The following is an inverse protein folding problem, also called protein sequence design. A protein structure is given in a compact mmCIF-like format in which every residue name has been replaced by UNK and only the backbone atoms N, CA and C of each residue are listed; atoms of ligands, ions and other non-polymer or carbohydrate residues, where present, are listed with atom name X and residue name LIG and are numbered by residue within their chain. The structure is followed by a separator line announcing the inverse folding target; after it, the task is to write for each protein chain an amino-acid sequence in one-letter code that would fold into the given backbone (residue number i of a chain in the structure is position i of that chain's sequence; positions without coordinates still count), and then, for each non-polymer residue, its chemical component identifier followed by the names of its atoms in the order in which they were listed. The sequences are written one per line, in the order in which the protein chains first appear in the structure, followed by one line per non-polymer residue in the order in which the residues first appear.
data_IF_423139948201
#
_entry.id   IF_423139948201
#
_cell.length_a   1.000
_cell.length_b   1.000
_cell.length_c   1.000
_cell.angle_alpha   90.00
_cell.angle_beta   90.00
_cell.angle_gamma   90.00
#
_symmetry.space_group_name_H-M   'P 1'
#
loop_
_entity.id
_entity.type
_entity.pdbx_description
1 polymer ?
#
# COMPACT_ATOMS: atom_id res chain seq x y z
N UNK A 1 -3.56 -64.47 42.43
CA UNK A 1 -3.38 -63.10 42.72
C UNK A 1 -2.05 -62.67 41.24
N UNK A 2 -2.89 -62.21 40.33
CA UNK A 2 -2.49 -61.75 39.25
C UNK A 2 -1.42 -60.15 39.61
N UNK A 3 0.10 -60.73 39.45
CA UNK A 3 0.93 -58.96 38.68
C UNK A 3 0.94 -58.94 37.83
N UNK A 4 0.45 -58.25 36.59
CA UNK A 4 0.77 -57.70 35.62
C UNK A 4 1.11 -56.06 36.16
N UNK A 5 1.97 -55.45 35.07
CA UNK A 5 3.19 -55.63 34.08
C UNK A 5 4.12 -54.42 33.76
N UNK A 6 4.84 -54.11 32.69
CA UNK A 6 6.07 -52.82 32.81
C UNK A 6 5.36 -52.03 31.59
N UNK A 7 5.33 -50.97 31.76
CA UNK A 7 5.35 -50.19 30.88
C UNK A 7 5.80 -48.45 30.82
N UNK A 8 6.11 -48.30 29.94
CA UNK A 8 7.48 -46.91 29.68
C UNK A 8 6.39 -46.28 29.00
N UNK A 9 6.58 -44.87 29.11
CA UNK A 9 6.55 -43.94 27.99
C UNK A 9 6.34 -42.56 28.54
N UNK A 10 6.94 -41.84 28.35
CA UNK A 10 6.71 -40.19 28.52
C UNK A 10 5.80 -39.79 27.24
N UNK A 11 5.43 -38.72 27.62
CA UNK A 11 4.25 -37.22 26.83
C UNK A 11 4.14 -36.20 27.88
N UNK A 12 5.01 -35.32 28.10
CA UNK A 12 4.71 -34.19 28.05
C UNK A 12 3.80 -33.53 27.32
N UNK A 13 2.54 -32.77 27.46
CA UNK A 13 2.07 -32.00 26.49
C UNK A 13 1.22 -31.01 27.82
N UNK A 14 1.09 -30.02 27.59
CA UNK A 14 0.73 -28.06 27.97
C UNK A 14 -0.31 -28.44 28.01
N UNK A 15 -0.94 -27.62 29.13
CA UNK A 15 -2.27 -27.08 29.54
C UNK A 15 -2.32 -26.20 28.36
N UNK A 16 -3.89 -26.07 27.94
CA UNK A 16 -4.36 -24.73 27.16
C UNK A 16 -5.13 -24.15 28.53
N UNK A 17 -4.13 -22.94 29.09
CA UNK A 17 -5.16 -22.08 29.84
C UNK A 17 -4.89 -20.64 28.74
N UNK A 18 -6.20 -20.31 28.00
CA UNK A 18 -6.17 -18.82 27.75
C UNK A 18 -7.98 -18.93 27.28
N UNK A 19 -8.74 -18.27 27.73
CA UNK A 19 -9.41 -16.44 28.43
C UNK A 19 -9.60 -16.08 26.80
N UNK A 20 -11.32 -16.39 26.71
CA UNK A 20 -11.86 -15.58 25.90
C UNK A 20 -11.48 -14.50 25.74
N UNK A 21 -11.85 -13.69 24.78
CA UNK A 21 -11.35 -12.28 24.53
C UNK A 21 -11.87 -11.73 23.89
N UNK A 22 -13.43 -10.79 23.48
CA UNK A 22 -14.62 -10.83 22.85
C UNK A 22 -14.57 -10.14 21.66
N UNK A 23 -14.98 -10.30 20.93
CA UNK A 23 -15.67 -10.12 19.32
C UNK A 23 -16.27 -9.23 20.10
N UNK A 24 -15.53 -7.99 20.25
CA UNK A 24 -16.02 -6.78 19.68
C UNK A 24 -16.20 -6.18 18.66
N UNK A 25 -16.83 -5.79 17.41
CA UNK A 25 -17.27 -5.58 16.33
C UNK A 25 -16.39 -4.14 15.95
N UNK A 26 -15.54 -4.34 14.53
CA UNK A 26 -15.50 -3.56 13.84
C UNK A 26 -15.76 -4.44 12.51
N UNK A 27 -16.51 -4.77 12.14
CA UNK A 27 -17.20 -4.77 10.25
C UNK A 27 -17.06 -3.54 10.25
N UNK A 28 -16.16 -3.17 9.08
CA UNK A 28 -16.13 -2.61 8.04
C UNK A 28 -14.89 -2.41 7.77
N UNK A 29 -14.11 -4.02 7.18
CA UNK A 29 -13.24 -3.62 6.26
C UNK A 29 -14.08 -4.58 5.04
N UNK A 30 -13.86 -4.14 3.62
CA UNK A 30 -14.25 -4.55 3.23
C UNK A 30 -13.75 -6.06 2.43
N UNK A 31 -14.40 -6.84 2.57
CA UNK A 31 -14.13 -8.07 2.09
C UNK A 31 -13.77 -8.08 0.65
N UNK A 32 -12.57 -7.81 -0.51
CA UNK A 32 -12.60 -8.36 -1.42
C UNK A 32 -13.49 -8.97 -2.24
N UNK A 33 -14.70 -8.60 -3.00
CA UNK A 33 -15.13 -9.91 -3.97
C UNK A 33 -14.27 -9.66 -5.26
N UNK A 34 -14.22 -10.96 -5.50
CA UNK A 34 -13.80 -10.88 -6.68
C UNK A 34 -14.36 -10.32 -7.85
N UNK A 35 -13.49 -10.43 -8.77
CA UNK A 35 -13.98 -9.73 -10.24
C UNK A 35 -15.32 -10.17 -10.34
N UNK A 36 -16.33 -9.80 -10.66
CA UNK A 36 -17.53 -10.17 -11.06
C UNK A 36 -17.89 -9.53 -12.10
N UNK A 37 -17.61 -9.87 -13.61
CA UNK A 37 -18.44 -8.43 -14.74
C UNK A 37 -19.83 -8.67 -14.54
N UNK A 38 -20.02 -7.53 -14.71
CA UNK A 38 -21.77 -7.18 -15.00
C UNK A 38 -21.87 -6.34 -16.27
N UNK A 39 -22.52 -6.49 -17.19
CA UNK A 39 -22.55 -5.88 -17.94
C UNK A 39 -23.60 -4.12 -17.60
N UNK A 40 -23.66 -3.18 -17.86
CA UNK A 40 -25.01 -2.04 -17.92
C UNK A 40 -24.76 -1.21 -16.89
N UNK A 41 -23.66 0.28 -17.36
CA UNK A 41 -24.00 1.30 -16.02
C UNK A 41 -22.50 2.20 -16.32
N UNK A 42 -22.17 2.65 -17.33
CA UNK A 42 -21.23 3.81 -17.34
C UNK A 42 -21.41 5.06 -16.96
N UNK A 43 -20.49 5.64 -15.49
CA UNK A 43 -20.61 6.57 -15.38
C UNK A 43 -18.89 6.31 -15.00
N UNK A 44 -18.51 7.86 -15.35
CA UNK A 44 -17.19 8.31 -15.39
C UNK A 44 -16.35 7.79 -13.87
N UNK A 45 -16.55 6.73 -13.40
CA UNK A 45 -15.77 6.22 -12.01
C UNK A 45 -14.21 6.56 -12.27
N UNK A 46 -13.59 7.15 -11.24
CA UNK A 46 -12.35 7.22 -10.69
C UNK A 46 -11.59 5.94 -10.77
N UNK A 47 -10.46 4.97 -11.63
CA UNK A 47 -10.29 4.20 -11.29
C UNK A 47 -9.40 4.14 -9.62
N UNK A 48 -9.76 5.07 -8.81
CA UNK A 48 -8.87 5.31 -7.95
C UNK A 48 -10.10 5.46 -6.67
N UNK A 49 -9.93 5.06 -5.59
CA UNK A 49 -10.49 5.07 -4.24
C UNK A 49 -10.81 6.29 -4.17
N UNK A 50 -11.90 6.83 -3.63
CA UNK A 50 -12.29 8.26 -2.75
C UNK A 50 -11.57 8.23 -1.85
N UNK A 51 -10.26 9.58 -1.59
CA UNK A 51 -9.57 9.87 -0.58
C UNK A 51 -10.18 10.81 0.10
N UNK A 52 -10.00 10.95 1.58
CA UNK A 52 -10.60 11.96 2.43
C UNK A 52 -9.61 13.31 2.01
N UNK A 53 -10.74 14.34 1.84
CA UNK A 53 -10.25 15.96 1.77
C UNK A 53 -8.89 16.01 2.44
N UNK A 54 -9.10 15.87 3.80
CA UNK A 54 -7.96 16.73 4.73
C UNK A 54 -6.92 15.53 4.89
N UNK A 55 -5.51 15.71 4.00
CA UNK A 55 -4.61 14.58 4.84
C UNK A 55 -4.62 13.83 6.22
N UNK A 56 -5.01 14.94 7.21
CA UNK A 56 -5.04 14.54 8.53
C UNK A 56 -5.97 13.11 8.65
N UNK A 57 -7.17 13.52 8.37
CA UNK A 57 -7.60 12.54 8.51
C UNK A 57 -7.28 10.99 7.85
N UNK A 58 -7.04 11.07 6.79
CA UNK A 58 -5.92 9.82 5.93
C UNK A 58 -5.46 9.22 6.71
N UNK A 59 -4.02 10.29 7.26
CA UNK A 59 -2.87 9.68 8.33
C UNK A 59 -3.31 8.91 9.39
N UNK A 60 -3.86 9.52 10.12
CA UNK A 60 -5.26 8.90 11.14
C UNK A 60 -6.08 7.77 11.02
N UNK A 61 -6.18 7.73 9.98
CA UNK A 61 -7.33 6.63 9.34
C UNK A 61 -5.99 4.97 8.91
N UNK A 62 -4.64 5.30 8.97
CA UNK A 62 -4.03 4.51 8.00
C UNK A 62 -2.36 4.36 8.66
N UNK A 63 -2.10 5.23 9.53
CA UNK A 63 -0.74 5.26 10.18
C UNK A 63 -0.40 3.72 11.23
N UNK A 64 -1.80 3.54 12.11
CA UNK A 64 -1.60 2.45 13.25
C UNK A 64 -2.60 1.08 12.54
N UNK A 65 -2.91 1.27 11.36
CA UNK A 65 -3.30 -0.04 11.17
C UNK A 65 -2.17 -1.37 10.72
N UNK A 66 -2.09 -2.13 10.56
CA UNK A 66 -1.51 -3.96 10.19
C UNK A 66 -1.36 -4.16 8.63
N UNK A 67 -0.35 -4.45 8.51
CA UNK A 67 -0.36 -4.79 7.16
C UNK A 67 -0.80 -6.41 6.69
N UNK A 68 -1.47 -6.36 5.77
CA UNK A 68 -2.09 -7.95 5.93
C UNK A 68 -1.41 -9.46 5.78
N UNK A 69 0.12 -8.87 5.37
CA UNK A 69 0.84 -10.04 5.24
C UNK A 69 1.73 -10.58 6.55
N UNK A 70 2.40 -9.45 7.49
CA UNK A 70 3.05 -9.76 8.36
C UNK A 70 2.09 -9.84 9.82
N UNK A 71 1.43 -8.75 9.72
CA UNK A 71 0.45 -8.52 10.83
C UNK A 71 0.68 -7.10 11.95
N UNK A 72 2.27 -6.81 11.06
CA UNK A 72 2.84 -5.92 12.06
C UNK A 72 2.53 -4.13 11.70
N UNK A 73 2.52 -3.07 12.07
CA UNK A 73 2.51 -1.74 11.87
C UNK A 73 3.58 -1.58 11.27
N UNK A 74 3.85 -1.23 9.75
CA UNK A 74 4.52 -1.21 8.95
C UNK A 74 5.64 0.14 9.21
N UNK A 75 6.76 0.16 8.79
CA UNK A 75 7.20 1.35 9.22
C UNK A 75 7.29 2.35 8.32
N UNK A 76 7.19 1.89 6.75
CA UNK A 76 6.56 2.74 5.94
C UNK A 76 4.72 2.49 5.80
N UNK A 77 4.33 2.63 5.97
CA UNK A 77 2.39 2.54 5.43
C UNK A 77 2.40 2.97 4.61
N UNK A 78 2.02 2.14 2.89
CA UNK A 78 1.73 2.42 1.93
C UNK A 78 0.57 2.12 1.92
N UNK A 79 -0.80 2.64 1.20
CA UNK A 79 -1.98 2.45 1.07
C UNK A 79 -2.35 2.28 -0.68
N UNK A 80 -2.64 1.23 -1.09
CA UNK A 80 -2.97 1.42 -2.50
C UNK A 80 -4.31 1.66 -3.01
N UNK A 81 -4.01 3.03 -3.91
CA UNK A 81 -5.07 3.81 -4.47
C UNK A 81 -6.53 3.09 -5.08
N UNK A 82 -5.92 1.40 -5.19
CA UNK A 82 -7.03 0.67 -6.13
C UNK A 82 -7.93 -0.30 -5.24
N UNK A 83 -7.70 -0.54 -4.17
CA UNK A 83 -8.15 -1.87 -3.60
C UNK A 83 -8.55 -0.88 -1.85
N UNK A 84 -7.46 0.02 -1.59
CA UNK A 84 -7.49 0.55 0.04
C UNK A 84 -6.22 -0.50 0.36
N UNK A 85 -6.10 -1.56 0.07
CA UNK A 85 -5.17 -2.52 1.33
C UNK A 85 -3.79 -1.47 1.84
N UNK A 86 -3.25 -1.70 2.82
CA UNK A 86 -1.73 -1.24 3.04
C UNK A 86 -0.68 -2.02 2.95
N UNK A 87 0.05 -1.95 2.79
CA UNK A 87 1.81 -2.61 2.64
C UNK A 87 2.75 -1.68 3.18
N UNK A 88 3.58 -3.07 3.73
CA UNK A 88 4.64 -2.55 4.01
C UNK A 88 5.83 -1.74 3.06
N UNK A 89 6.25 -0.73 2.71
CA UNK A 89 7.31 0.02 1.79
C UNK A 89 8.34 0.20 3.08
N UNK A 90 9.74 0.25 2.06
CA UNK A 90 10.87 0.63 2.70
C UNK A 90 11.68 -0.42 4.09
N UNK A 91 10.79 -1.39 4.02
CA UNK A 91 11.34 -2.29 5.23
C UNK A 91 12.06 -3.92 4.36
N UNK A 92 12.59 -4.84 4.95
CA UNK A 92 12.72 -6.08 4.68
C UNK A 92 11.52 -6.91 5.18
N UNK A 93 10.81 -6.55 6.17
CA UNK A 93 9.16 -7.24 6.39
C UNK A 93 8.91 -7.19 5.19
N UNK A 94 8.09 -8.09 5.04
CA UNK A 94 7.15 -8.85 3.76
C UNK A 94 7.97 -8.96 2.52
N UNK A 95 9.34 -8.81 2.33
CA UNK A 95 9.95 -9.16 1.20
C UNK A 95 10.41 -10.26 0.97
N UNK A 96 9.61 -10.67 -0.54
CA UNK A 96 9.76 -12.52 -0.84
C UNK A 96 10.14 -12.56 -2.38
N UNK A 97 11.10 -13.38 -2.60
CA UNK A 97 11.97 -13.75 -3.81
C UNK A 97 12.86 -12.96 -4.53
N UNK A 98 13.17 -11.40 -3.47
CA UNK A 98 14.32 -9.86 -3.54
C UNK A 98 12.84 -8.93 -4.12
N UNK A 99 11.65 -9.56 -4.12
CA UNK A 99 10.57 -7.90 -4.35
C UNK A 99 10.19 -7.44 -3.39
N UNK A 100 9.83 -6.33 -3.24
CA UNK A 100 9.19 -5.94 -1.79
C UNK A 100 7.36 -6.09 -2.19
N UNK A 101 7.06 -5.70 -0.94
CA UNK A 101 5.48 -6.37 -1.03
C UNK A 101 4.52 -5.40 -1.53
N UNK A 102 5.20 -4.20 -2.18
CA UNK A 102 4.24 -3.31 -3.16
C UNK A 102 4.14 -3.43 -4.48
N UNK A 103 5.82 -4.73 -4.91
CA UNK A 103 5.78 -5.05 -6.21
C UNK A 103 4.65 -6.30 -6.36
N UNK A 104 4.96 -7.07 -5.64
CA UNK A 104 4.10 -8.02 -5.25
C UNK A 104 2.66 -7.80 -5.26
N UNK A 105 1.67 -6.82 -4.35
CA UNK A 105 0.67 -6.34 -4.15
C UNK A 105 0.44 -5.69 -5.78
N UNK A 106 1.25 -4.75 -6.15
CA UNK A 106 1.08 -4.76 -7.71
C UNK A 106 0.90 -5.75 -8.96
N UNK A 107 1.57 -6.87 -8.75
CA UNK A 107 0.90 -7.97 -9.48
C UNK A 107 0.12 -8.49 -8.98
N UNK A 108 -0.80 -8.86 -8.26
CA UNK A 108 -1.48 -9.22 -8.04
C UNK A 108 -2.95 -8.58 -7.56
N UNK A 109 -3.21 -6.99 -7.30
CA UNK A 109 -3.98 -6.27 -7.47
C UNK A 109 -3.94 -5.35 -8.66
N UNK A 110 -3.38 -5.17 -8.59
CA UNK A 110 -3.26 -3.99 -10.05
C UNK A 110 -3.00 -4.70 -11.27
N UNK A 111 -2.73 -6.08 -11.70
CA UNK A 111 -2.44 -6.98 -13.21
C UNK A 111 -0.77 -6.25 -13.53
N UNK A 112 0.30 -5.60 -12.78
CA UNK A 112 1.50 -5.53 -13.04
C UNK A 112 1.44 -3.79 -12.92
N UNK A 113 0.15 -3.17 -12.51
CA UNK A 113 0.83 -1.39 -11.72
C UNK A 113 -0.63 -1.44 -11.18
N UNK A 114 0.12 -0.61 -10.05
CA UNK A 114 -0.34 0.26 -8.77
C UNK A 114 0.20 1.58 -8.52
N UNK A 115 -0.86 2.05 -8.05
CA UNK A 115 -0.38 3.86 -7.24
C UNK A 115 -0.40 3.49 -5.88
N UNK A 116 0.58 4.11 -4.81
CA UNK A 116 0.51 3.93 -3.55
C UNK A 116 0.44 5.20 -2.60
N UNK A 117 -0.46 5.50 -2.01
CA UNK A 117 0.44 7.20 -0.98
C UNK A 117 1.00 6.12 -0.01
N UNK A 118 2.18 7.31 0.38
CA UNK A 118 2.76 6.42 1.67
C UNK A 118 2.54 7.49 2.80
N UNK A 119 1.80 7.00 4.03
CA UNK A 119 1.35 8.20 4.67
C UNK A 119 2.67 8.62 5.52
N UNK A 120 3.46 8.55 5.77
CA UNK A 120 4.87 8.85 6.29
C UNK A 120 5.12 10.39 5.69
N UNK A 121 5.51 10.00 4.32
CA UNK A 121 6.31 11.01 3.50
C UNK A 121 5.10 11.73 2.60
N UNK A 122 4.07 11.66 2.57
CA UNK A 122 3.17 12.22 2.12
C UNK A 122 3.28 12.45 0.28
N UNK A 123 4.39 11.41 -0.22
CA UNK A 123 4.34 11.21 -1.15
C UNK A 123 3.92 9.84 -1.95
N UNK A 124 3.29 9.76 -3.27
CA UNK A 124 2.43 9.02 -4.03
C UNK A 124 3.54 7.75 -4.74
N UNK A 125 3.74 7.00 -5.17
CA UNK A 125 4.47 5.92 -5.70
C UNK A 125 4.11 4.82 -6.76
N UNK A 126 4.59 4.94 -7.64
CA UNK A 126 3.84 4.84 -8.86
C UNK A 126 4.64 3.24 -8.88
N UNK A 127 4.57 2.02 -9.19
CA UNK A 127 4.94 0.66 -9.31
C UNK A 127 4.60 0.42 -10.95
N UNK A 128 5.40 -0.38 -10.95
CA UNK A 128 4.98 -1.49 -12.38
C UNK A 128 5.70 -2.90 -12.37
N UNK A 129 5.14 -4.39 -12.35
CA UNK A 129 5.66 -4.89 -12.22
C UNK A 129 7.15 -5.17 -12.90
N UNK A 130 7.64 -6.39 -12.87
CA UNK A 130 8.82 -6.71 -13.60
C UNK A 130 8.27 -6.37 -15.38
N UNK A 131 9.24 -5.53 -15.43
CA UNK A 131 9.41 -5.09 -17.28
C UNK A 131 10.39 -5.32 -18.02
N UNK A 132 10.65 -6.25 -18.65
CA UNK A 132 12.19 -6.38 -18.92
C UNK A 132 12.72 -5.55 -19.68
N UNK A 133 12.13 -4.22 -20.45
CA UNK A 133 12.76 -2.93 -20.59
C UNK A 133 13.06 -2.13 -19.52
N UNK A 134 12.45 -2.09 -18.66
CA UNK A 134 12.69 -1.03 -17.78
C UNK A 134 13.91 -1.72 -16.61
N UNK A 135 14.49 -0.63 -16.57
CA UNK A 135 15.44 -0.46 -15.57
C UNK A 135 15.22 0.00 -14.03
N UNK A 136 14.04 0.13 -13.78
CA UNK A 136 13.07 0.56 -12.54
C UNK A 136 11.70 -0.25 -12.49
N UNK A 137 11.17 -0.55 -11.12
CA UNK A 137 10.06 -0.93 -11.15
C UNK A 137 9.18 -0.40 -10.41
N UNK A 138 9.58 1.24 -10.01
CA UNK A 138 9.00 2.21 -9.45
C UNK A 138 9.34 3.85 -9.89
N UNK A 139 8.50 4.31 -9.79
CA UNK A 139 8.83 5.85 -9.82
C UNK A 139 7.56 6.58 -8.84
N UNK A 140 8.37 8.06 -8.50
CA UNK A 140 7.56 9.02 -6.77
C UNK A 140 6.93 9.88 -8.25
N UNK A 141 5.56 9.80 -7.97
CA UNK A 141 5.23 11.62 -8.19
C UNK A 141 4.98 12.35 -7.85
N UNK A 142 5.19 12.41 -6.18
CA UNK A 142 4.91 13.40 -5.51
C UNK A 142 3.69 13.90 -4.72
N UNK A 143 3.14 14.39 -3.58
CA UNK A 143 1.79 14.45 -3.36
C UNK A 143 0.74 14.71 -4.00
N UNK A 144 0.02 13.85 -3.36
CA UNK A 144 -1.29 14.22 -3.96
C UNK A 144 -2.26 15.57 -2.98
N UNK A 145 -1.39 16.05 -2.00
CA UNK A 145 -2.10 16.60 -0.82
C UNK A 145 -1.40 17.58 -0.93
N UNK A 146 -1.83 19.26 -0.80
CA UNK A 146 -0.93 19.99 -1.24
C UNK A 146 -1.48 21.05 0.29
N UNK A 147 -0.75 22.17 0.22
CA UNK A 147 -0.71 23.38 1.37
C UNK A 147 -1.93 24.16 0.31
N UNK A 148 -2.86 25.71 1.01
CA UNK A 148 -3.04 26.33 0.38
C UNK A 148 -2.30 27.19 -0.76
N UNK A 149 -1.03 26.81 -0.76
CA UNK A 149 -0.41 27.98 -1.52
C UNK A 149 -0.09 26.87 -2.96
N UNK A 150 -0.64 25.38 -2.75
CA UNK A 150 0.34 24.63 -3.95
C UNK A 150 1.66 23.62 -3.84
N UNK A 151 2.09 24.29 -2.28
CA UNK A 151 3.23 23.39 -2.16
C UNK A 151 3.14 22.26 -1.55
N UNK A 152 4.15 21.09 -1.79
CA UNK A 152 4.21 19.50 -1.06
C UNK A 152 4.74 20.19 0.62
N UNK A 153 4.34 19.24 1.40
CA UNK A 153 4.82 19.22 2.73
C UNK A 153 5.52 17.93 2.87
N UNK A 154 6.80 17.32 2.30
CA UNK A 154 7.19 16.45 2.21
C UNK A 154 7.85 15.95 3.90
N UNK A 155 7.40 14.70 4.58
CA UNK A 155 7.11 13.77 5.79
C UNK A 155 6.81 14.86 7.02
N UNK A 156 5.66 15.48 5.96
CA UNK A 156 4.81 16.78 7.31
C UNK A 156 6.17 17.52 7.75
N UNK A 157 7.08 18.02 7.46
CA UNK A 157 8.23 18.74 8.05
C UNK A 157 7.43 20.18 8.40
N UNK A 158 6.86 20.92 7.53
CA UNK A 158 6.21 22.23 7.74
C UNK A 158 5.25 22.33 8.87
N UNK A 159 4.37 21.41 9.00
CA UNK A 159 3.24 20.95 10.00
C UNK A 159 1.91 21.62 9.37
N UNK A 160 2.13 21.84 8.10
CA UNK A 160 0.82 22.81 7.44
C UNK A 160 -0.35 21.64 7.08
N UNK A 161 -1.75 21.74 7.11
CA UNK A 161 -2.81 21.46 6.66
C UNK A 161 -2.55 21.02 5.16
N UNK A 162 -2.64 19.64 4.73
CA UNK A 162 -2.08 19.22 3.06
C UNK A 162 -3.83 18.96 3.01
N UNK A 163 -4.86 19.53 1.93
CA UNK A 163 -5.50 18.74 1.43
C UNK A 163 -5.56 18.53 0.31
N UNK A 164 -6.38 17.68 -0.25
CA UNK A 164 -6.47 16.87 -1.63
C UNK A 164 -6.65 17.93 -2.79
N UNK A 165 -5.67 17.25 -3.58
CA UNK A 165 -5.76 18.67 -4.31
C UNK A 165 -6.20 18.10 -5.96
N UNK A 166 -7.77 17.83 -6.77
CA UNK A 166 -8.27 17.57 -7.51
C UNK A 166 -7.49 17.72 -8.86
N UNK A 167 -6.46 18.85 -9.25
CA UNK A 167 -5.74 18.51 -10.22
C UNK A 167 -5.03 17.72 -10.32
N UNK A 168 -4.03 17.20 -9.36
CA UNK A 168 -3.27 16.36 -9.13
C UNK A 168 -3.78 15.13 -9.35
N UNK A 169 -5.07 14.55 -9.37
CA UNK A 169 -5.71 13.68 -8.41
C UNK A 169 -5.54 13.32 -10.27
N UNK A 170 -6.49 14.61 -10.74
CA UNK A 170 -7.31 14.12 -12.15
C UNK A 170 -6.12 13.82 -12.92
N UNK A 171 -4.62 14.89 -13.04
CA UNK A 171 -3.74 14.41 -13.99
C UNK A 171 -3.13 12.81 -13.39
N UNK A 172 -3.16 12.36 -12.19
CA UNK A 172 -3.18 11.03 -11.82
C UNK A 172 -3.87 10.08 -12.49
N UNK A 173 -5.25 10.11 -12.59
CA UNK A 173 -6.02 9.08 -13.45
C UNK A 173 -5.66 8.95 -14.77
N UNK A 174 -5.48 10.22 -15.58
CA UNK A 174 -5.44 10.76 -17.02
C UNK A 174 -3.71 9.67 -17.14
N UNK A 175 -2.95 9.92 -16.75
CA UNK A 175 -1.53 8.88 -16.47
C UNK A 175 -1.81 7.34 -16.79
N UNK A 176 -2.96 6.88 -15.39
CA UNK A 176 -3.29 6.09 -15.31
C UNK A 176 -3.77 5.16 -16.51
N UNK A 177 -5.18 6.34 -17.09
CA UNK A 177 -6.04 5.41 -18.42
C UNK A 177 -5.20 5.63 -19.36
N UNK A 178 -4.34 6.60 -19.85
CA UNK A 178 -3.47 6.00 -21.01
C UNK A 178 -2.35 5.52 -20.63
N UNK A 179 -2.11 4.51 -19.98
CA UNK A 179 -0.87 3.80 -19.21
C UNK A 179 -0.13 4.43 -19.92
N UNK A 180 0.28 5.29 -19.31
CA UNK A 180 1.43 6.31 -19.33
C UNK A 180 2.15 6.36 -18.47
N UNK A 181 1.99 5.70 -16.86
CA UNK A 181 2.96 4.70 -16.47
C UNK A 181 4.18 4.36 -16.60
N UNK A 182 4.07 3.24 -17.88
CA UNK A 182 4.92 2.65 -18.50
C UNK A 182 5.59 3.84 -19.13
N UNK A 183 5.57 4.38 -19.93
CA UNK A 183 6.65 5.39 -20.57
C UNK A 183 7.40 6.66 -19.60
N UNK A 184 6.74 6.88 -18.43
CA UNK A 184 7.16 7.69 -17.26
C UNK A 184 8.43 6.56 -16.52
N UNK A 185 8.48 5.41 -16.18
CA UNK A 185 9.29 4.39 -16.07
C UNK A 185 10.53 3.96 -17.32
N UNK A 186 9.88 3.91 -18.52
CA UNK A 186 11.08 3.79 -19.71
C UNK A 186 11.91 5.31 -19.92
N UNK A 187 11.36 6.26 -19.54
CA UNK A 187 11.62 7.42 -19.80
C UNK A 187 12.63 8.31 -18.92
N UNK A 188 12.53 7.63 -17.54
CA UNK A 188 13.23 8.59 -16.38
C UNK A 188 12.57 9.32 -16.10
N UNK A 189 11.39 10.02 -16.86
CA UNK A 189 11.16 11.02 -16.48
C UNK A 189 10.66 11.69 -15.03
N UNK A 190 10.83 12.88 -14.94
CA UNK A 190 9.86 12.94 -13.30
C UNK A 190 8.45 13.38 -13.90
N UNK A 191 8.10 12.62 -12.89
CA UNK A 191 6.08 12.75 -12.66
C UNK A 191 6.22 14.43 -12.12
N UNK A 192 5.68 15.29 -13.10
CA UNK A 192 6.12 16.64 -13.25
C UNK A 192 7.39 17.26 -13.62
N UNK A 193 7.58 18.18 -14.15
CA UNK A 193 8.88 19.17 -14.70
C UNK A 193 9.55 20.20 -13.52
N UNK A 194 8.67 19.96 -12.20
CA UNK A 194 9.41 20.73 -10.95
C UNK A 194 9.86 19.61 -9.94
N UNK A 195 10.01 18.20 -10.17
CA UNK A 195 10.33 17.45 -8.97
C UNK A 195 11.42 16.92 -9.63
N UNK A 196 13.28 17.28 -8.77
CA UNK A 196 14.16 15.84 -9.04
C UNK A 196 13.36 14.72 -9.00
N UNK A 197 13.62 13.97 -9.60
CA UNK A 197 13.42 12.48 -9.04
C UNK A 197 14.45 11.82 -7.92
N UNK A 198 13.51 12.44 -6.69
CA UNK A 198 14.62 11.69 -5.21
C UNK A 198 14.74 9.94 -5.97
N UNK A 199 15.46 9.44 -6.08
CA UNK A 199 16.49 8.41 -5.91
C UNK A 199 16.56 8.42 -4.79
N UNK A 200 15.36 7.63 -3.78
CA UNK A 200 16.46 7.04 -2.73
C UNK A 200 17.35 6.50 -3.15
N UNK A 201 18.84 6.32 -2.56
CA UNK A 201 19.77 5.90 -2.69
C UNK A 201 19.33 4.45 -2.89
N UNK A 202 20.06 3.46 -3.96
CA UNK A 202 20.52 2.12 -3.86
C UNK A 202 20.67 1.80 -2.39
N UNK A 203 20.42 0.92 -1.87
CA UNK A 203 20.30 0.17 -0.14
C UNK A 203 21.80 -0.73 -0.87
N UNK A 204 22.71 -0.28 -0.51
CA UNK A 204 24.11 -0.82 -0.40
C UNK A 204 23.92 -2.35 0.65
#
# INVERSE_FOLDING_TARGET
MLRAGVGSGGSLRAVPVLHSFDAGSAALVCAAPACGGGPLGGCGTSPFLELPPSYSQLYNMYIHRRCSVCGTCPKQPAVCLLCGAIVCTGGQCCRSGGDDEVVQHAASCGHGACAFVVVRTTTTLLVIGRLLAARRQHCWWGSLYLDVHGEEDRNLSRGRPLLLAPGRLRELQQVWRSNGLRELLYNNQPPFPRLPLMLMPARD
#
